data_IF_108751971865
#
_entry.id   IF_108751971865
#
_cell.length_a   1.000
_cell.length_b   1.000
_cell.length_c   1.000
_cell.angle_alpha   90.00
_cell.angle_beta   90.00
_cell.angle_gamma   90.00
#
_symmetry.space_group_name_H-M   'P 1'
#
loop_
_entity.id
_entity.type
_entity.pdbx_description
1 polymer ?
#
# COMPACT_ATOMS: atom_id res chain seq x y z
N UNK A 1 72.49 -31.61 12.80
CA UNK A 1 71.32 -32.08 13.50
C UNK A 1 70.82 -31.30 13.61
N UNK A 2 69.84 -30.70 12.62
CA UNK A 2 68.92 -29.09 12.65
C UNK A 2 67.32 -29.90 12.83
N UNK A 3 67.52 -29.58 14.08
CA UNK A 3 65.91 -29.86 14.24
C UNK A 3 64.99 -28.62 14.09
N UNK A 4 63.72 -28.69 12.86
CA UNK A 4 63.14 -27.21 12.68
C UNK A 4 61.71 -27.80 13.05
N UNK A 5 61.70 -26.98 14.24
CA UNK A 5 60.41 -26.40 14.80
C UNK A 5 59.19 -26.00 13.95
N UNK A 6 57.70 -27.20 13.42
CA UNK A 6 57.27 -26.50 12.91
C UNK A 6 55.71 -26.07 13.50
N UNK A 7 55.62 -24.89 13.64
CA UNK A 7 54.81 -23.86 14.18
C UNK A 7 53.30 -24.14 13.25
N UNK A 8 52.13 -24.71 14.03
CA UNK A 8 50.97 -24.67 13.39
C UNK A 8 50.20 -23.47 13.19
N UNK A 9 49.94 -22.84 12.17
CA UNK A 9 49.09 -21.50 11.70
C UNK A 9 47.76 -21.83 11.77
N UNK A 10 46.92 -21.85 13.08
CA UNK A 10 45.18 -21.61 13.02
C UNK A 10 44.75 -20.47 12.46
N UNK A 11 44.22 -20.74 11.33
CA UNK A 11 43.10 -19.90 10.83
C UNK A 11 42.17 -18.96 11.94
N UNK A 12 42.20 -18.56 12.14
CA UNK A 12 40.53 -18.12 13.24
C UNK A 12 39.69 -17.45 12.04
N UNK A 13 38.97 -18.47 11.46
CA UNK A 13 37.78 -17.45 10.39
C UNK A 13 36.77 -17.22 11.34
N UNK A 14 36.98 -15.36 11.39
CA UNK A 14 35.69 -14.50 11.91
C UNK A 14 34.82 -14.80 10.37
N UNK A 15 33.76 -15.08 11.49
CA UNK A 15 32.53 -14.72 10.96
C UNK A 15 31.45 -13.91 10.99
N UNK A 16 31.99 -13.11 10.28
CA UNK A 16 30.87 -11.46 10.20
C UNK A 16 29.73 -11.29 9.90
N UNK A 17 29.02 -11.77 11.44
CA UNK A 17 27.03 -11.59 11.60
C UNK A 17 26.55 -10.50 10.85
N UNK A 18 26.17 -9.76 10.01
CA UNK A 18 25.49 -8.74 9.05
C UNK A 18 24.22 -9.19 9.72
N UNK A 19 23.78 -8.31 11.00
CA UNK A 19 22.06 -7.76 11.34
C UNK A 19 21.82 -7.39 10.58
N UNK A 20 20.53 -7.53 9.54
CA UNK A 20 20.05 -6.73 8.81
C UNK A 20 18.95 -5.81 9.96
N UNK A 21 19.47 -4.60 9.66
CA UNK A 21 18.29 -3.55 10.54
C UNK A 21 17.38 -3.28 9.76
N UNK A 22 15.97 -3.80 9.80
CA UNK A 22 14.83 -3.47 9.13
C UNK A 22 14.33 -2.10 9.43
N UNK A 23 14.52 -1.47 8.62
CA UNK A 23 14.31 0.04 9.31
C UNK A 23 12.82 0.05 8.28
N UNK A 24 12.13 0.20 9.16
CA UNK A 24 10.64 0.75 8.84
C UNK A 24 10.69 1.70 8.31
N UNK A 25 9.59 2.37 7.44
CA UNK A 25 9.58 3.29 7.04
C UNK A 25 8.80 4.28 7.79
N UNK A 26 9.10 5.27 8.56
CA UNK A 26 8.54 6.32 8.81
C UNK A 26 7.14 6.52 8.42
N UNK A 27 5.93 6.74 9.02
CA UNK A 27 4.71 7.11 8.16
C UNK A 27 4.88 8.66 8.11
N UNK A 28 5.13 9.48 6.78
CA UNK A 28 5.06 10.91 7.37
C UNK A 28 4.04 11.44 7.81
N UNK A 29 4.51 12.73 9.19
CA UNK A 29 3.37 13.27 9.92
C UNK A 29 2.16 14.21 9.36
N UNK A 30 2.33 14.16 7.94
CA UNK A 30 0.77 14.93 7.41
C UNK A 30 -0.15 13.46 7.13
N UNK A 31 0.32 12.18 7.16
CA UNK A 31 -0.46 10.86 7.21
C UNK A 31 -0.84 10.40 8.77
N UNK A 32 -0.40 10.91 9.91
CA UNK A 32 -0.89 10.09 11.12
C UNK A 32 -2.00 10.49 11.42
N UNK A 33 -3.20 10.18 11.88
CA UNK A 33 -4.03 10.70 12.51
C UNK A 33 -3.72 11.16 13.68
N UNK A 34 -3.64 12.16 14.14
CA UNK A 34 -3.35 12.83 15.20
C UNK A 34 -3.76 12.35 16.27
N UNK A 35 -4.86 11.90 16.50
CA UNK A 35 -5.41 10.95 17.36
C UNK A 35 -6.35 9.76 17.02
N UNK A 36 -6.11 8.60 17.93
CA UNK A 36 -7.21 7.50 17.91
C UNK A 36 -6.71 6.71 17.52
N UNK A 37 -6.86 5.59 18.30
CA UNK A 37 -6.68 4.34 19.00
C UNK A 37 -7.13 3.54 17.62
N UNK A 38 -6.05 2.37 16.96
CA UNK A 38 -6.57 1.14 16.08
C UNK A 38 -7.05 0.43 16.61
N UNK A 39 -8.50 0.32 15.64
CA UNK A 39 -9.43 -1.28 15.47
C UNK A 39 -9.13 -2.00 15.01
N UNK A 40 -8.20 -1.71 13.81
CA UNK A 40 -8.08 -2.99 12.86
C UNK A 40 -6.85 -2.57 11.93
N UNK A 41 -6.10 -3.21 11.63
CA UNK A 41 -4.90 -3.60 10.52
C UNK A 41 -5.44 -4.86 9.79
N UNK A 42 -5.41 -4.29 8.35
CA UNK A 42 -5.45 -5.40 7.22
C UNK A 42 -4.04 -5.17 6.48
N UNK A 43 -3.47 -6.26 6.01
CA UNK A 43 -2.99 -6.27 4.64
C UNK A 43 -3.55 -6.70 3.63
N UNK A 44 -3.53 -5.87 2.68
CA UNK A 44 -4.39 -5.71 1.14
C UNK A 44 -3.20 -6.12 0.33
N UNK A 45 -3.74 -7.03 -0.75
CA UNK A 45 -3.29 -7.99 -2.05
C UNK A 45 -4.52 -7.73 -2.75
N UNK A 46 -3.70 -7.02 -4.13
CA UNK A 46 -4.65 -6.78 -4.94
C UNK A 46 -4.45 -6.10 -6.72
N UNK A 47 -4.75 -5.34 -7.19
CA UNK A 47 -4.67 -4.55 -8.31
C UNK A 47 -5.02 -3.23 -8.49
N UNK A 48 -3.92 -2.35 -8.79
CA UNK A 48 -4.73 -0.75 -9.40
C UNK A 48 -5.33 -1.46 -10.97
N UNK A 49 -6.59 -0.97 -11.34
CA UNK A 49 -7.19 -0.98 -12.53
C UNK A 49 -6.99 0.14 -13.07
N UNK A 50 -6.21 0.67 -14.00
CA UNK A 50 -6.40 1.15 -15.50
C UNK A 50 -7.33 1.24 -16.32
N UNK A 51 -7.83 2.05 -17.01
CA UNK A 51 -8.58 2.22 -18.51
C UNK A 51 -7.51 3.57 -19.42
N UNK A 52 -7.07 3.00 -20.91
CA UNK A 52 -6.47 4.07 -21.73
C UNK A 52 -7.59 4.35 -21.64
N UNK A 53 -7.49 6.26 -21.55
CA UNK A 53 -8.34 7.25 -22.28
C UNK A 53 -7.67 8.13 -22.94
N UNK A 54 -8.07 9.33 -23.07
CA UNK A 54 -7.64 10.45 -23.60
C UNK A 54 -7.07 11.47 -22.69
N UNK A 55 -6.11 11.57 -22.55
CA UNK A 55 -5.32 13.04 -21.91
C UNK A 55 -5.66 14.12 -22.09
N UNK A 56 -6.54 14.91 -22.09
CA UNK A 56 -7.33 16.42 -22.34
C UNK A 56 -6.33 17.58 -21.38
N UNK A 57 -6.21 16.52 -20.22
CA UNK A 57 -5.40 17.85 -19.00
C UNK A 57 -4.23 17.84 -19.63
N UNK A 58 -3.09 16.80 -19.50
CA UNK A 58 -1.87 16.45 -19.54
C UNK A 58 -1.78 17.22 -21.05
N UNK A 59 -2.45 16.81 -22.14
CA UNK A 59 -2.39 17.06 -23.66
C UNK A 59 -3.46 18.42 -24.52
N UNK A 60 -3.44 19.20 -23.85
CA UNK A 60 -4.88 19.97 -23.94
C UNK A 60 -4.46 19.79 -26.11
N UNK A 61 -3.24 20.40 -26.46
CA UNK A 61 -2.83 20.70 -27.82
C UNK A 61 -3.02 19.08 -28.64
N UNK A 62 -2.56 18.30 -28.13
CA UNK A 62 -3.00 16.92 -28.49
C UNK A 62 -3.88 16.08 -28.65
N UNK A 63 -5.67 15.94 -28.44
CA UNK A 63 -6.38 15.61 -28.18
C UNK A 63 -6.32 13.94 -28.29
N UNK A 64 -5.77 13.54 -29.24
CA UNK A 64 -5.18 12.15 -29.28
C UNK A 64 -4.31 11.50 -28.68
N UNK A 65 -3.75 11.85 -27.26
CA UNK A 65 -2.30 11.45 -27.01
C UNK A 65 -3.48 10.60 -25.66
N UNK A 66 -3.53 9.37 -25.31
CA UNK A 66 -3.91 9.08 -24.74
C UNK A 66 -2.93 8.09 -23.35
N UNK A 67 -3.13 8.04 -22.23
CA UNK A 67 -2.84 7.62 -21.12
C UNK A 67 -3.56 6.84 -20.15
N UNK A 68 -2.77 5.94 -19.28
CA UNK A 68 -3.43 5.31 -18.30
C UNK A 68 -4.17 6.17 -17.16
N UNK A 69 -5.28 6.03 -17.01
CA UNK A 69 -6.03 6.79 -16.21
C UNK A 69 -6.39 5.55 -14.97
N UNK A 70 -6.41 5.94 -13.98
CA UNK A 70 -7.04 5.31 -12.27
C UNK A 70 -8.38 5.20 -12.58
N UNK A 71 -8.96 3.90 -12.42
CA UNK A 71 -10.38 3.56 -12.75
C UNK A 71 -10.85 3.01 -11.00
N UNK A 72 -10.31 1.74 -10.81
CA UNK A 72 -10.71 1.28 -9.42
C UNK A 72 -9.12 0.36 -8.65
N UNK A 73 -9.40 0.65 -7.26
CA UNK A 73 -8.47 -1.04 -6.61
C UNK A 73 -9.57 -1.93 -6.50
N UNK A 74 -8.57 -3.28 -6.42
CA UNK A 74 -9.74 -4.41 -6.16
C UNK A 74 -8.30 -5.41 -5.42
N UNK A 75 -8.94 -5.34 -3.83
CA UNK A 75 -7.95 -6.06 -3.10
C UNK A 75 -8.47 -6.94 -2.65
N UNK A 76 -8.35 -8.61 -1.80
CA UNK A 76 -8.64 -8.71 -0.99
C UNK A 76 -7.96 -8.14 0.57
N UNK A 77 -8.61 -8.13 1.81
CA UNK A 77 -7.99 -7.71 2.94
C UNK A 77 -7.63 -8.85 3.75
N UNK A 78 -6.24 -9.31 4.29
CA UNK A 78 -5.70 -10.17 4.57
C UNK A 78 -5.05 -10.14 6.09
N UNK A 79 -5.35 -11.17 7.16
CA UNK A 79 -4.76 -11.21 8.41
C UNK A 79 -4.08 -12.28 8.46
N UNK A 80 -3.17 -12.76 9.15
CA UNK A 80 -2.16 -14.24 9.12
C UNK A 80 -2.81 -14.90 8.12
N UNK A 81 -2.42 -14.37 6.65
CA UNK A 81 -2.88 -15.60 5.75
C UNK A 81 -4.49 -15.52 5.40
N UNK A 82 -4.89 -15.21 5.71
CA UNK A 82 -6.47 -15.27 5.92
C UNK A 82 -7.44 -14.01 5.31
N UNK A 83 -8.31 -14.38 4.34
CA UNK A 83 -9.38 -13.41 3.80
C UNK A 83 -10.52 -13.02 4.60
N UNK A 84 -10.21 -11.56 4.94
CA UNK A 84 -11.15 -10.76 5.84
C UNK A 84 -12.21 -9.67 5.61
N UNK A 85 -12.22 -9.55 3.96
CA UNK A 85 -12.64 -8.39 3.66
C UNK A 85 -12.10 -8.26 1.75
N UNK A 86 -12.69 -6.94 1.24
CA UNK A 86 -12.13 -6.73 0.27
C UNK A 86 -12.14 -5.12 0.46
N UNK A 87 -11.25 -4.65 -0.50
CA UNK A 87 -11.33 -3.13 -1.26
C UNK A 87 -11.84 -2.69 -2.47
N UNK A 88 -12.63 -1.77 -2.85
CA UNK A 88 -12.95 -1.71 -4.07
C UNK A 88 -13.02 -0.30 -4.26
N UNK A 89 -13.90 -0.18 -5.60
CA UNK A 89 -14.70 1.14 -6.03
C UNK A 89 -15.01 2.22 -5.38
N UNK A 90 -15.11 3.14 -4.89
CA UNK A 90 -15.41 4.21 -3.86
C UNK A 90 -15.06 5.41 -3.19
N UNK A 91 -13.39 5.12 -2.31
CA UNK A 91 -12.93 4.13 -2.24
C UNK A 91 -13.68 3.46 -0.72
N UNK A 92 -13.94 1.80 -1.27
CA UNK A 92 -14.94 1.17 -0.17
C UNK A 92 -14.08 -0.23 0.19
N UNK A 93 -14.60 -0.17 1.53
CA UNK A 93 -13.84 -1.09 2.20
C UNK A 93 -15.16 -2.37 2.97
N UNK A 94 -14.93 -3.39 2.82
CA UNK A 94 -16.55 -4.32 3.24
C UNK A 94 -15.43 -5.18 4.36
N UNK A 95 -16.28 -5.75 5.32
CA UNK A 95 -15.51 -7.29 6.33
C UNK A 95 -16.34 -7.76 6.16
N UNK A 96 -15.73 -9.52 6.69
CA UNK A 96 -16.73 -10.53 6.68
C UNK A 96 -17.61 -10.39 7.39
N UNK A 97 -18.19 -9.90 8.67
CA UNK A 97 -18.70 -9.39 10.01
C UNK A 97 -20.53 -8.64 9.20
N UNK A 98 -20.17 -7.88 7.72
CA UNK A 98 -20.77 -7.32 7.20
C UNK A 98 -20.76 -5.91 7.78
N UNK A 99 -19.82 -5.56 8.49
CA UNK A 99 -19.70 -4.17 8.35
C UNK A 99 -18.34 -3.05 7.22
N UNK A 100 -18.97 -2.14 7.03
CA UNK A 100 -18.04 -1.57 6.01
C UNK A 100 -18.23 -0.28 6.08
N UNK A 101 -17.46 0.46 5.17
CA UNK A 101 -16.60 1.83 4.87
C UNK A 101 -16.40 2.34 3.94
N UNK A 102 -16.89 4.06 3.65
CA UNK A 102 -15.87 4.44 2.46
C UNK A 102 -15.64 5.60 2.99
N UNK A 103 -14.26 5.94 2.72
CA UNK A 103 -13.31 6.64 2.55
C UNK A 103 -13.64 8.10 1.41
N UNK A 104 -13.01 9.09 2.06
CA UNK A 104 -12.50 10.39 1.26
C UNK A 104 -10.98 10.27 1.84
N UNK A 105 -9.96 10.63 0.68
CA UNK A 105 -8.57 11.14 0.64
C UNK A 105 -8.82 12.54 1.44
N UNK A 106 -7.87 12.36 2.53
CA UNK A 106 -7.74 13.65 3.21
C UNK A 106 -6.19 14.30 2.84
N UNK A 107 -5.11 13.30 3.01
CA UNK A 107 -4.04 13.80 2.87
C UNK A 107 -3.39 12.63 1.91
N UNK A 108 -2.24 13.09 1.54
CA UNK A 108 -1.53 11.92 0.77
C UNK A 108 0.29 12.54 1.14
N UNK A 109 1.15 11.19 0.85
CA UNK A 109 2.48 11.29 0.21
C UNK A 109 2.94 10.11 -0.59
N UNK A 110 4.14 10.53 -0.66
CA UNK A 110 4.73 9.84 -1.97
C UNK A 110 4.77 8.26 -1.45
N UNK A 111 4.81 7.07 -2.33
CA UNK A 111 5.45 6.16 -2.01
C UNK A 111 6.51 5.57 -2.03
N UNK A 112 7.00 4.49 -1.42
CA UNK A 112 8.45 4.89 -1.02
C UNK A 112 9.10 4.64 -2.66
N UNK A 113 8.90 4.30 -3.72
CA UNK A 113 9.46 4.51 -5.26
C UNK A 113 8.11 4.83 -6.15
N UNK A 114 8.77 4.82 -7.43
CA UNK A 114 7.90 5.74 -8.50
C UNK A 114 7.17 4.95 -9.08
N UNK A 115 7.20 3.15 -8.14
CA UNK A 115 6.26 2.19 -8.86
C UNK A 115 5.05 2.04 -7.49
N UNK A 116 5.52 2.67 -6.64
CA UNK A 116 4.46 2.41 -5.27
C UNK A 116 3.35 3.46 -5.29
N UNK A 117 2.11 3.22 -5.57
CA UNK A 117 1.27 4.29 -5.08
C UNK A 117 1.39 4.82 -4.16
N UNK A 118 0.58 6.17 -4.03
CA UNK A 118 0.83 6.91 -2.67
C UNK A 118 0.11 6.51 -1.41
N UNK A 119 0.81 6.93 0.10
CA UNK A 119 0.61 6.90 0.82
C UNK A 119 -0.79 7.40 1.49
N UNK A 120 -2.18 7.43 1.54
CA UNK A 120 -3.19 7.87 2.23
C UNK A 120 -3.62 8.16 3.45
N UNK A 121 -4.30 9.42 3.75
CA UNK A 121 -4.80 9.11 5.04
C UNK A 121 -6.20 9.39 4.40
N UNK A 122 -7.27 8.84 4.89
CA UNK A 122 -9.08 9.35 4.19
C UNK A 122 -9.99 9.83 5.77
N UNK A 123 -10.87 10.14 5.61
CA UNK A 123 -11.52 10.56 6.82
C UNK A 123 -12.50 9.17 6.29
N UNK A 124 -13.74 8.45 6.96
CA UNK A 124 -14.91 7.56 6.88
C UNK A 124 -15.65 8.81 6.54
N UNK A 125 -16.70 8.87 5.80
CA UNK A 125 -17.91 9.82 5.08
C UNK A 125 -19.01 8.55 5.23
N UNK A 126 -18.98 7.15 5.23
CA UNK A 126 -20.09 6.51 5.59
C UNK A 126 -19.82 5.00 5.94
N UNK A 127 -20.56 4.97 6.67
CA UNK A 127 -20.83 3.66 7.19
C UNK A 127 -22.01 2.11 6.87
N UNK A 128 -21.49 1.25 7.11
CA UNK A 128 -22.95 -0.13 6.73
C UNK A 128 -22.53 -1.14 7.69
N UNK A 129 -23.89 -1.39 7.62
CA UNK A 129 -23.84 -2.64 8.77
C UNK A 129 -22.91 -2.35 10.31
N UNK A 130 -22.92 -3.69 10.89
CA UNK A 130 -22.29 -3.50 12.35
C UNK A 130 -20.53 -4.35 12.24
N UNK A 131 -19.90 -3.89 13.27
CA UNK A 131 -19.21 -5.14 13.59
C UNK A 131 -17.44 -4.14 13.46
N UNK A 132 -16.65 -4.99 13.08
CA UNK A 132 -15.26 -4.48 13.38
C UNK A 132 -14.96 -2.62 13.00
N UNK A 133 -15.75 -2.75 11.69
CA UNK A 133 -15.37 -1.12 10.83
C UNK A 133 -16.24 -0.40 11.36
N UNK A 134 -17.30 -0.36 11.87
CA UNK A 134 -18.33 0.02 12.39
C UNK A 134 -18.06 1.43 13.61
N UNK A 135 -17.22 1.54 13.87
CA UNK A 135 -16.19 2.80 14.99
C UNK A 135 -15.07 3.39 14.07
N UNK A 136 -15.34 3.09 13.19
CA UNK A 136 -14.01 3.41 12.12
C UNK A 136 -14.06 5.20 11.93
N UNK A 137 -12.82 6.27 12.27
CA UNK A 137 -13.29 7.34 11.79
C UNK A 137 -12.05 7.10 10.69
N UNK A 138 -11.15 7.32 10.87
CA UNK A 138 -9.88 7.08 9.81
C UNK A 138 -9.59 5.85 9.04
N UNK A 139 -8.72 5.96 7.96
CA UNK A 139 -8.12 4.97 7.54
C UNK A 139 -6.57 5.55 6.68
N UNK A 140 -5.51 4.90 7.51
CA UNK A 140 -4.24 5.08 6.42
C UNK A 140 -3.73 3.73 5.81
N UNK A 141 -3.81 4.32 4.49
CA UNK A 141 -2.90 3.53 3.51
C UNK A 141 -1.39 3.64 3.55
N UNK A 142 -1.03 2.61 3.92
CA UNK A 142 0.48 2.60 4.06
C UNK A 142 1.77 1.58 3.55
N UNK A 143 2.36 1.56 3.42
CA UNK A 143 3.75 0.25 3.32
C UNK A 143 3.04 -0.37 1.78
N UNK A 144 2.94 0.38 0.73
CA UNK A 144 2.49 0.69 -0.37
C UNK A 144 3.40 -0.44 -1.12
N UNK A 145 3.43 -0.99 -2.09
CA UNK A 145 4.00 -1.72 -2.88
C UNK A 145 3.75 -2.06 -4.40
N UNK A 146 4.17 -1.65 -5.39
CA UNK A 146 3.33 -1.70 -6.87
C UNK A 146 2.57 -0.54 -7.14
N UNK A 147 1.63 -0.90 -8.16
CA UNK A 147 0.31 -0.42 -8.68
C UNK A 147 0.17 0.93 -9.04
N UNK A 148 1.63 1.59 -9.59
CA UNK A 148 1.16 2.52 -10.23
C UNK A 148 1.68 1.87 -11.99
N UNK A 149 0.92 2.36 -13.08
CA UNK A 149 0.82 2.52 -14.28
C UNK A 149 1.92 2.92 -15.03
N UNK A 150 2.85 1.77 -15.76
CA UNK A 150 4.10 2.47 -16.53
C UNK A 150 3.83 2.68 -17.70
N UNK A 151 4.47 3.55 -18.38
CA UNK A 151 4.33 3.03 -19.96
C UNK A 151 3.31 3.95 -21.04
N UNK A 152 3.58 4.07 -22.00
CA UNK A 152 2.36 4.12 -23.17
C UNK A 152 1.18 3.48 -22.88
N UNK A 153 0.23 4.17 -23.08
CA UNK A 153 -1.33 3.49 -23.83
C UNK A 153 -1.92 3.53 -25.12
N UNK A 154 -1.97 2.31 -25.84
CA UNK A 154 -2.15 3.12 -27.09
C UNK A 154 -3.55 2.10 -27.97
N UNK A 155 -4.41 1.81 -26.96
CA UNK A 155 -5.64 1.48 -27.35
C UNK A 155 -6.73 2.00 -26.38
N UNK A 156 -7.54 3.08 -26.51
CA UNK A 156 -8.46 3.35 -25.57
C UNK A 156 -9.57 2.48 -25.67
N UNK A 157 -9.69 2.39 -24.63
CA UNK A 157 -10.51 1.62 -23.93
C UNK A 157 -10.12 0.06 -23.09
N UNK A 158 -8.63 0.28 -23.11
CA UNK A 158 -8.15 -1.31 -23.38
C UNK A 158 -7.96 -0.95 -21.51
N UNK A 159 -7.78 -2.24 -20.78
CA UNK A 159 -7.22 -2.12 -19.31
C UNK A 159 -5.78 -2.92 -18.64
N UNK A 160 -5.69 -2.01 -17.57
CA UNK A 160 -4.55 -2.24 -17.31
C UNK A 160 -4.38 -2.55 -15.54
N UNK A 161 -4.36 -4.15 -15.89
CA UNK A 161 -4.14 -4.51 -13.75
C UNK A 161 -2.77 -3.94 -13.52
N UNK A 162 -2.23 -3.25 -12.69
CA UNK A 162 -1.17 -3.19 -11.76
C UNK A 162 -1.58 -3.75 -10.16
N UNK A 163 -0.52 -5.14 -10.79
CA UNK A 163 -0.19 -5.78 -8.92
C UNK A 163 0.08 -4.73 -7.94
N UNK A 164 -0.78 -4.80 -6.74
CA UNK A 164 -0.16 -4.28 -5.44
C UNK A 164 -0.46 -4.43 -4.48
N UNK A 165 0.56 -4.32 -3.28
CA UNK A 165 -0.11 -4.70 -1.97
C UNK A 165 0.04 -3.25 -1.02
N UNK A 166 -0.83 -2.90 0.15
CA UNK A 166 -0.36 -1.86 1.22
C UNK A 166 -1.13 -2.40 2.58
N UNK A 167 -1.23 -1.83 3.25
CA UNK A 167 -1.24 -2.07 5.03
C UNK A 167 -2.30 -0.89 5.13
N UNK A 168 -3.74 -1.47 5.56
CA UNK A 168 -4.43 -0.27 6.02
C UNK A 168 -4.95 -0.73 7.05
N UNK A 169 -4.52 0.89 7.51
CA UNK A 169 -5.09 0.97 9.16
C UNK A 169 -6.09 1.49 9.65
N UNK A 170 -7.15 0.97 10.73
CA UNK A 170 -8.22 1.57 10.70
C UNK A 170 -8.15 2.46 12.20
N UNK A 171 -8.73 3.56 12.24
CA UNK A 171 -8.71 4.28 13.68
C UNK A 171 -9.71 4.57 14.02
N UNK A 172 -10.33 4.27 15.50
CA UNK A 172 -11.18 5.77 15.47
C UNK A 172 -11.05 7.08 16.38
N UNK A 173 -12.06 7.60 16.36
CA UNK A 173 -11.81 8.96 17.10
C UNK A 173 -11.12 8.67 18.79
N UNK A 174 -10.51 9.29 19.02
CA UNK A 174 -10.77 9.23 20.60
C UNK A 174 -11.96 9.88 21.02
N UNK A 175 -12.52 9.61 21.70
CA UNK A 175 -13.07 10.18 22.82
C UNK A 175 -13.13 11.21 24.11
#
# INVERSE_FOLDING_TARGET
MNSFLKVPLTATCLVATWLAVKVSAQIPAALVARDGAVIATFHAEGAQIYQCKPDSEKYPSEPRALAWQFREPVATLIVDGNSFGRHYAGPMWDHIDGSGVKGRVASTAPGASANDIAWLRLDIIEHRGSGVLSEAATIERINTKGGMAQGACETAGAYLSVPYSADYVFRRNNS
#
